data_IF_783247480422
#
_entry.id   IF_783247480422
#
_cell.length_a   1.000
_cell.length_b   1.000
_cell.length_c   1.000
_cell.angle_alpha   90.00
_cell.angle_beta   90.00
_cell.angle_gamma   90.00
#
_symmetry.space_group_name_H-M   'P 1'
#
loop_
_entity.id
_entity.type
_entity.pdbx_description
1 polymer ?
#
# COMPACT_ATOMS: atom_id res chain seq x y z
N UNK A 1 2.48 -18.47 10.78
CA UNK A 1 3.96 -18.40 9.80
C UNK A 1 3.82 -19.51 8.90
N UNK A 2 4.50 -18.72 7.53
CA UNK A 2 4.13 -19.61 6.59
C UNK A 2 5.22 -20.59 6.74
N UNK A 3 5.01 -22.00 6.77
CA UNK A 3 6.00 -23.11 7.58
C UNK A 3 6.40 -24.41 7.04
N UNK A 4 4.97 -24.04 5.90
CA UNK A 4 4.62 -25.44 4.71
C UNK A 4 4.13 -24.94 3.93
N UNK A 5 4.45 -26.36 2.59
CA UNK A 5 2.87 -26.26 1.12
C UNK A 5 1.52 -25.66 2.15
N UNK A 6 1.21 -26.01 2.40
CA UNK A 6 -0.02 -26.15 3.17
C UNK A 6 -0.21 -24.79 3.88
N UNK A 7 0.79 -24.10 4.61
CA UNK A 7 0.70 -22.31 5.32
C UNK A 7 0.51 -21.67 3.67
N UNK A 8 1.69 -21.71 2.93
CA UNK A 8 1.86 -21.34 2.03
C UNK A 8 0.83 -20.05 0.87
N UNK A 9 0.98 -18.73 0.91
CA UNK A 9 0.16 -17.67 0.27
C UNK A 9 -0.22 -18.40 -1.22
N UNK A 10 -1.50 -18.54 -2.22
CA UNK A 10 -1.40 -19.01 -3.08
C UNK A 10 -2.39 -17.56 -3.95
N UNK A 11 -2.49 -16.58 -3.52
CA UNK A 11 -2.88 -15.29 -4.19
C UNK A 11 -1.55 -14.28 -3.40
N UNK A 12 -1.42 -13.12 -4.62
CA UNK A 12 -1.09 -12.59 -4.34
C UNK A 12 -1.54 -10.65 -5.16
N UNK A 13 -1.93 -9.31 -4.38
CA UNK A 13 -2.29 -8.66 -5.20
C UNK A 13 -1.10 -7.63 -5.26
N UNK A 14 -0.64 -6.79 -6.51
CA UNK A 14 0.22 -5.53 -6.07
C UNK A 14 -0.72 -4.54 -6.08
N UNK A 15 -0.30 -3.39 -5.34
CA UNK A 15 -0.79 -2.13 -5.84
C UNK A 15 0.46 -1.10 -6.21
N UNK A 16 0.12 -0.62 -7.59
CA UNK A 16 1.02 0.13 -7.87
C UNK A 16 1.03 1.55 -6.81
N UNK A 17 2.38 1.42 -6.39
CA UNK A 17 2.85 3.18 -5.74
C UNK A 17 2.46 4.02 -6.54
N UNK A 18 1.03 4.42 -6.29
CA UNK A 18 0.93 6.15 -6.97
C UNK A 18 -0.07 6.95 -5.50
N UNK A 19 0.31 8.30 -5.12
CA UNK A 19 -0.54 8.86 -4.35
C UNK A 19 -2.04 8.89 -4.67
N UNK A 20 -2.47 8.39 -5.72
CA UNK A 20 -3.80 8.23 -6.01
C UNK A 20 -5.19 6.90 -5.52
N UNK A 21 -4.13 5.83 -5.69
CA UNK A 21 -4.47 4.81 -4.69
C UNK A 21 -4.23 4.49 -3.35
N UNK A 22 -5.50 4.45 -2.47
CA UNK A 22 -5.69 4.24 -1.04
C UNK A 22 -5.71 2.80 -1.01
N UNK A 23 -4.88 1.84 -0.67
CA UNK A 23 -5.20 0.54 -0.36
C UNK A 23 -5.08 -0.06 1.33
N UNK A 24 -6.59 -0.52 1.22
CA UNK A 24 -6.47 -0.90 2.67
C UNK A 24 -6.52 -2.75 2.58
N UNK A 25 -5.83 -3.46 3.23
CA UNK A 25 -6.09 -4.79 3.27
C UNK A 25 -6.99 -5.64 4.15
N UNK A 26 -7.93 -5.65 3.55
CA UNK A 26 -9.52 -6.59 4.42
C UNK A 26 -9.14 -8.14 4.97
N UNK A 27 -9.47 -8.57 5.87
CA UNK A 27 -9.66 -10.08 6.22
C UNK A 27 -10.66 -10.47 6.46
N UNK A 28 -11.67 -10.82 6.28
CA UNK A 28 -13.38 -11.10 6.69
C UNK A 28 -13.10 -12.69 7.16
N UNK A 29 -11.92 -13.38 6.28
CA UNK A 29 -11.74 -14.76 6.66
C UNK A 29 -10.35 -15.38 6.56
N UNK A 30 -9.93 -15.99 7.70
CA UNK A 30 -8.27 -16.34 7.52
C UNK A 30 -8.17 -17.50 6.50
N UNK A 31 -7.69 -17.01 4.97
CA UNK A 31 -7.61 -18.06 4.13
C UNK A 31 -6.25 -17.71 3.51
N UNK A 32 -5.48 -18.48 2.35
CA UNK A 32 -4.40 -18.39 1.82
C UNK A 32 -4.56 -17.89 0.15
N UNK A 33 -5.90 -18.46 0.32
CA UNK A 33 -6.32 -18.79 -1.41
C UNK A 33 -7.52 -17.70 -1.78
N UNK A 34 -7.93 -16.92 -0.72
CA UNK A 34 -8.06 -15.42 -1.42
C UNK A 34 -7.96 -14.26 -1.06
N UNK A 35 -7.69 -13.25 -1.01
CA UNK A 35 -7.27 -11.87 -0.79
C UNK A 35 -8.07 -10.71 -0.70
N UNK A 36 -9.09 -9.94 -0.19
CA UNK A 36 -9.22 -9.13 -0.63
C UNK A 36 -8.83 -7.24 -0.38
N UNK A 37 -8.94 -6.76 -0.53
CA UNK A 37 -8.43 -5.21 -0.56
C UNK A 37 -9.37 -4.51 -0.84
N UNK A 38 -9.45 -3.48 -0.29
CA UNK A 38 -10.52 -2.42 -0.52
C UNK A 38 -9.36 -1.19 -1.26
N UNK A 39 -9.71 -0.34 -2.51
CA UNK A 39 -8.91 0.40 -2.82
C UNK A 39 -9.66 1.58 -3.82
N UNK A 40 -9.50 2.75 -2.77
CA UNK A 40 -10.37 4.11 -3.15
C UNK A 40 -11.94 3.95 -3.05
N UNK A 41 -12.51 2.75 -2.12
CA UNK A 41 -13.86 2.45 -1.68
C UNK A 41 -14.26 1.21 -2.67
N UNK A 42 -13.52 1.26 -3.48
CA UNK A 42 -13.78 -0.55 -3.96
C UNK A 42 -13.15 -1.50 -4.11
N UNK A 43 -13.97 -2.82 -3.39
CA UNK A 43 -13.66 -3.91 -3.24
C UNK A 43 -12.83 -4.77 -4.12
N UNK A 44 -11.57 -5.17 -3.92
CA UNK A 44 -11.15 -6.22 -4.90
C UNK A 44 -10.97 -7.39 -4.25
N UNK A 45 -11.18 -8.39 -5.13
CA UNK A 45 -11.01 -9.74 -4.33
C UNK A 45 -10.04 -10.45 -5.27
N UNK A 46 -8.82 -11.05 -4.72
CA UNK A 46 -8.17 -11.94 -5.52
C UNK A 46 -8.39 -13.44 -5.12
N UNK A 47 -8.82 -14.24 -6.00
CA UNK A 47 -9.45 -15.52 -6.00
C UNK A 47 -8.79 -16.75 -6.57
N UNK A 48 -8.09 -17.76 -5.76
CA UNK A 48 -7.60 -18.73 -6.41
C UNK A 48 -8.61 -20.39 -5.92
N UNK A 49 -8.56 -20.86 -6.85
CA UNK A 49 -9.13 -22.16 -6.61
C UNK A 49 -8.19 -23.23 -7.09
N UNK A 50 -7.62 -24.23 -6.25
CA UNK A 50 -7.17 -25.50 -6.83
C UNK A 50 -8.08 -26.35 -7.20
N UNK A 51 -8.06 -27.16 -8.50
CA UNK A 51 -9.48 -28.11 -9.23
C UNK A 51 -9.65 -28.62 -7.62
N UNK A 52 -10.72 -29.62 -7.44
CA UNK A 52 -11.78 -30.13 -6.76
C UNK A 52 -11.09 -29.60 -4.78
N UNK A 53 -10.89 -28.54 -4.67
CA UNK A 53 -10.65 -27.83 -3.62
C UNK A 53 -11.92 -27.29 -2.84
N UNK A 54 -12.64 -27.21 -2.01
CA UNK A 54 -13.86 -27.11 -1.72
C UNK A 54 -13.63 -25.89 -0.89
N UNK A 55 -12.96 -25.39 0.25
CA UNK A 55 -12.80 -24.44 0.81
C UNK A 55 -13.17 -22.81 0.54
N UNK A 56 -12.05 -23.08 -0.26
CA UNK A 56 -11.65 -21.37 -1.14
C UNK A 56 -13.40 -20.79 -1.38
N UNK A 57 -13.85 -22.15 -2.03
CA UNK A 57 -15.17 -21.56 -3.25
C UNK A 57 -16.25 -21.31 -1.55
N UNK A 58 -16.11 -22.35 -0.85
CA UNK A 58 -17.71 -22.07 0.06
C UNK A 58 -17.21 -20.54 1.01
N UNK A 59 -16.08 -20.38 1.20
CA UNK A 59 -15.71 -19.52 1.80
C UNK A 59 -16.04 -18.15 0.62
N UNK A 60 -15.72 -18.35 -0.27
CA UNK A 60 -16.57 -17.04 -1.30
C UNK A 60 -18.00 -17.04 -1.44
N UNK A 61 -18.75 -17.69 -1.40
CA UNK A 61 -20.16 -18.59 -1.77
C UNK A 61 -20.95 -17.30 -0.36
N UNK A 62 -20.11 -18.03 0.75
CA UNK A 62 -20.92 -16.94 2.11
C UNK A 62 -20.32 -15.92 1.98
N UNK A 63 -19.42 -15.33 1.54
CA UNK A 63 -19.19 -13.73 1.66
C UNK A 63 -20.20 -12.68 1.50
N UNK A 64 -20.39 -11.84 2.47
CA UNK A 64 -21.66 -11.12 1.96
C UNK A 64 -20.45 -9.64 0.96
N UNK A 65 -21.42 -9.74 -0.33
CA UNK A 65 -21.06 -9.07 -1.65
C UNK A 65 -20.98 -7.57 -1.48
N UNK A 66 -20.12 -6.81 -1.14
CA UNK A 66 -20.28 -5.01 -1.46
C UNK A 66 -20.80 -4.36 -2.36
N UNK A 67 -21.32 -3.57 -2.49
CA UNK A 67 -21.50 -2.55 -4.00
C UNK A 67 -19.69 -2.30 -4.11
N UNK A 68 -19.97 -1.86 -5.47
CA UNK A 68 -18.32 -1.68 -6.03
C UNK A 68 -17.32 -2.78 -5.76
N UNK A 69 -17.62 -3.85 -6.08
CA UNK A 69 -17.09 -5.01 -5.85
C UNK A 69 -16.07 -5.64 -7.31
N UNK A 70 -15.20 -5.91 -7.23
CA UNK A 70 -14.66 -6.82 -8.69
C UNK A 70 -14.01 -8.24 -7.77
N UNK A 71 -14.56 -9.42 -8.13
CA UNK A 71 -14.07 -10.79 -7.59
C UNK A 71 -13.43 -11.19 -9.06
N UNK A 72 -12.07 -11.24 -8.88
CA UNK A 72 -11.28 -12.13 -10.27
C UNK A 72 -10.22 -12.75 -9.65
N UNK A 73 -9.87 -14.01 -10.69
CA UNK A 73 -8.93 -15.07 -10.37
C UNK A 73 -8.90 -16.52 -11.43
N UNK A 74 -8.48 -17.21 -10.55
CA UNK A 74 -8.41 -18.64 -11.06
C UNK A 74 -9.42 -19.36 -10.45
N UNK A 75 -10.73 -20.15 -11.03
CA UNK A 75 -11.63 -19.98 -10.73
C UNK A 75 -11.60 -22.06 -10.77
N UNK A 76 -10.71 -21.98 -11.72
CA UNK A 76 -10.77 -23.49 -11.67
C UNK A 76 -12.04 -24.16 -12.31
N UNK A 77 -12.89 -23.84 -13.33
CA UNK A 77 -14.45 -24.20 -13.07
C UNK A 77 -14.97 -23.53 -14.65
N UNK A 78 -15.59 -24.65 -15.36
CA UNK A 78 -16.67 -24.10 -16.37
C UNK A 78 -18.12 -23.99 -16.44
N UNK A 79 -18.45 -23.34 -17.17
CA UNK A 79 -20.06 -22.78 -17.08
C UNK A 79 -20.00 -22.48 -18.78
N UNK A 80 -21.74 -22.92 -19.17
CA UNK A 80 -22.01 -22.44 -20.36
C UNK A 80 -22.15 -20.66 -20.52
N UNK A 81 -22.25 -20.08 -19.67
CA UNK A 81 -21.97 -18.42 -19.76
C UNK A 81 -20.46 -18.09 -20.09
N UNK A 82 -19.37 -18.46 -19.68
CA UNK A 82 -17.65 -18.57 -19.80
C UNK A 82 -17.18 -19.07 -21.21
N UNK A 83 -17.60 -20.73 -21.22
CA UNK A 83 -17.19 -21.33 -22.19
C UNK A 83 -18.71 -22.60 -22.43
N UNK A 84 -18.37 -22.73 -23.94
CA UNK A 84 -19.19 -23.67 -24.38
C UNK A 84 -19.57 -25.35 -24.08
N UNK A 85 -19.88 -25.85 -23.33
CA UNK A 85 -20.01 -27.47 -23.27
C UNK A 85 -20.62 -27.45 -21.93
N UNK A 86 -20.37 -28.87 -21.12
CA UNK A 86 -20.80 -28.89 -20.26
C UNK A 86 -20.29 -28.16 -18.78
N UNK A 87 -21.01 -27.72 -17.86
CA UNK A 87 -20.52 -27.18 -16.56
C UNK A 87 -19.78 -28.15 -16.04
N UNK A 88 -19.00 -27.76 -15.36
CA UNK A 88 -18.14 -29.04 -14.65
C UNK A 88 -17.32 -27.74 -13.31
N UNK A 89 -16.66 -28.60 -12.30
CA UNK A 89 -15.89 -28.28 -11.08
C UNK A 89 -16.96 -26.98 -9.94
N UNK A 90 -17.75 -27.29 -10.13
CA UNK A 90 -19.26 -26.27 -9.48
C UNK A 90 -19.05 -25.07 -10.12
N UNK A 91 -19.13 -24.99 -11.74
CA UNK A 91 -19.84 -23.71 -12.67
C UNK A 91 -21.18 -23.21 -12.21
N UNK A 92 -22.02 -24.52 -11.90
CA UNK A 92 -23.07 -23.89 -11.75
C UNK A 92 -23.87 -23.10 -10.58
N UNK A 93 -22.82 -23.43 -9.42
CA UNK A 93 -22.80 -22.90 -8.15
C UNK A 93 -22.18 -21.12 -8.34
N UNK A 94 -21.40 -21.40 -9.20
CA UNK A 94 -20.29 -19.81 -9.35
C UNK A 94 -21.08 -18.86 -10.10
N UNK A 95 -22.02 -19.55 -10.92
CA UNK A 95 -22.98 -18.66 -12.05
C UNK A 95 -23.77 -18.53 -11.09
N UNK A 96 -24.59 -19.04 -10.39
CA UNK A 96 -25.88 -18.53 -9.10
C UNK A 96 -25.76 -17.82 -8.20
N UNK A 97 -24.23 -17.87 -7.53
CA UNK A 97 -23.80 -16.81 -6.91
C UNK A 97 -23.36 -15.61 -7.64
N UNK A 98 -23.08 -15.52 -8.65
CA UNK A 98 -22.91 -14.27 -9.62
C UNK A 98 -24.57 -13.70 -9.57
N UNK A 99 -25.16 -14.37 -10.09
CA UNK A 99 -26.14 -13.73 -10.28
C UNK A 99 -27.27 -13.32 -9.10
N UNK A 100 -26.89 -14.03 -7.85
CA UNK A 100 -27.54 -13.60 -6.57
C UNK A 100 -27.08 -12.54 -5.90
N UNK A 101 -25.80 -12.14 -6.63
CA UNK A 101 -24.97 -10.80 -5.88
C UNK A 101 -25.41 -9.89 -6.92
N UNK A 102 -25.83 -10.02 -7.98
CA UNK A 102 -25.83 -8.81 -9.13
C UNK A 102 -24.34 -8.60 -9.79
N UNK A 103 -23.61 -9.49 -10.09
CA UNK A 103 -22.51 -9.81 -10.29
C UNK A 103 -22.56 -10.12 -12.11
N UNK A 104 -22.20 -8.83 -12.32
CA UNK A 104 -22.20 -9.16 -14.22
C UNK A 104 -20.43 -9.86 -14.41
N UNK A 105 -20.46 -11.30 -15.42
CA UNK A 105 -19.27 -11.69 -15.51
C UNK A 105 -18.87 -10.63 -16.65
N UNK A 106 -17.58 -10.38 -16.70
CA UNK A 106 -16.63 -9.49 -17.97
C UNK A 106 -15.88 -10.33 -18.79
N UNK A 107 -15.78 -11.81 -18.76
CA UNK A 107 -14.83 -12.64 -19.54
C UNK A 107 -15.91 -12.54 -20.87
N UNK A 108 -15.73 -12.87 -22.15
CA UNK A 108 -16.20 -13.03 -23.47
C UNK A 108 -16.18 -14.09 -23.67
N UNK A 109 -17.62 -14.81 -23.82
CA UNK A 109 -18.23 -16.36 -24.02
C UNK A 109 -16.85 -16.89 -25.22
N UNK A 110 -16.42 -18.04 -24.75
CA UNK A 110 -15.09 -18.78 -25.72
C UNK A 110 -14.02 -17.75 -25.74
N UNK A 111 -13.49 -16.76 -25.14
CA UNK A 111 -12.24 -16.58 -25.21
C UNK A 111 -11.94 -16.88 -24.04
N UNK A 112 -10.36 -17.64 -24.89
CA UNK A 112 -9.56 -18.50 -23.89
C UNK A 112 -8.30 -17.81 -23.03
N UNK A 113 -8.79 -18.01 -21.55
CA UNK A 113 -7.38 -17.59 -20.63
C UNK A 113 -6.45 -18.38 -20.69
N UNK A 114 -5.75 -19.53 -21.19
CA UNK A 114 -4.81 -20.13 -21.34
C UNK A 114 -4.42 -20.90 -23.01
N UNK A 115 -3.46 -21.00 -23.44
CA UNK A 115 -3.05 -21.71 -24.21
C UNK A 115 -3.87 -22.98 -25.00
N UNK A 116 -4.80 -23.71 -23.62
CA UNK A 116 -5.17 -24.81 -23.51
C UNK A 116 -6.71 -24.95 -23.89
N UNK A 117 -7.07 -23.61 -24.29
CA UNK A 117 -7.99 -22.89 -25.15
C UNK A 117 -9.68 -23.34 -23.83
N UNK A 118 -8.67 -22.85 -22.90
CA UNK A 118 -10.09 -23.17 -21.41
C UNK A 118 -10.47 -21.59 -21.15
N UNK A 119 -11.35 -21.38 -20.71
CA UNK A 119 -11.72 -19.98 -19.74
C UNK A 119 -12.34 -20.18 -17.99
N UNK A 120 -10.86 -20.28 -17.29
CA UNK A 120 -10.61 -20.64 -16.12
C UNK A 120 -10.60 -19.08 -15.28
N UNK A 121 -10.03 -18.46 -16.10
CA UNK A 121 -9.51 -16.84 -14.98
C UNK A 121 -10.56 -16.45 -15.06
N UNK A 122 -11.19 -16.09 -14.57
CA UNK A 122 -12.63 -15.29 -14.53
C UNK A 122 -12.66 -14.15 -13.54
N UNK A 123 -13.57 -12.75 -14.34
CA UNK A 123 -14.37 -11.62 -13.11
C UNK A 123 -15.32 -11.31 -13.34
N UNK A 124 -15.67 -10.73 -12.63
CA UNK A 124 -17.49 -10.73 -12.22
C UNK A 124 -17.20 -9.67 -11.03
N UNK A 125 -18.09 -8.84 -11.53
CA UNK A 125 -18.06 -7.14 -10.56
C UNK A 125 -19.64 -6.84 -11.05
N UNK A 126 -19.83 -6.18 -9.88
CA UNK A 126 -21.19 -4.95 -9.76
C UNK A 126 -21.08 -3.32 -10.25
N UNK A 127 -19.76 -3.50 -11.00
CA UNK A 127 -19.60 -1.97 -11.57
C UNK A 127 -19.75 -1.63 -13.03
N UNK A 128 -20.77 -1.20 -13.06
CA UNK A 128 -21.04 -0.64 -14.54
C UNK A 128 -20.18 -0.32 -15.48
N UNK A 129 -20.29 -0.81 -16.47
CA UNK A 129 -19.29 -0.48 -17.73
C UNK A 129 -17.61 -0.54 -17.47
N UNK A 130 -17.62 -1.99 -16.75
CA UNK A 130 -16.51 -2.56 -16.30
C UNK A 130 -15.94 -2.97 -17.76
N UNK A 131 -14.94 -3.10 -18.24
CA UNK A 131 -14.77 -3.91 -19.48
C UNK A 131 -13.28 -4.77 -19.43
N UNK A 132 -13.16 -5.87 -19.90
CA UNK A 132 -12.16 -7.23 -19.89
C UNK A 132 -11.69 -7.05 -20.54
N UNK A 133 -10.64 -7.00 -21.19
CA UNK A 133 -9.73 -7.49 -22.11
C UNK A 133 -8.46 -8.75 -22.04
N UNK A 134 -8.48 -10.02 -23.01
CA UNK A 134 -7.62 -10.62 -22.63
C UNK A 134 -6.35 -10.03 -23.17
N UNK A 135 -5.26 -9.83 -22.48
CA UNK A 135 -3.76 -9.72 -22.63
C UNK A 135 -2.69 -10.69 -22.88
N UNK A 136 -2.97 -11.50 -23.79
CA UNK A 136 -2.46 -12.86 -24.33
C UNK A 136 -0.77 -12.17 -24.06
N UNK A 137 -0.49 -11.11 -24.96
CA UNK A 137 0.93 -10.62 -25.27
C UNK A 137 1.65 -10.48 -23.91
N UNK A 138 1.09 -10.48 -22.40
CA UNK A 138 1.40 -9.66 -21.32
C UNK A 138 1.40 -11.08 -20.70
N UNK A 139 1.12 -12.49 -20.99
CA UNK A 139 1.15 -13.60 -20.29
C UNK A 139 2.77 -14.10 -20.05
N UNK A 140 2.98 -14.40 -18.59
CA UNK A 140 4.03 -13.88 -17.63
C UNK A 140 4.44 -15.54 -17.71
N UNK A 141 5.14 -15.83 -19.03
CA UNK A 141 6.00 -17.53 -18.91
C UNK A 141 4.92 -18.40 -18.26
N UNK A 142 3.51 -18.21 -17.85
CA UNK A 142 2.54 -19.01 -17.60
C UNK A 142 1.78 -19.81 -18.35
N UNK A 143 1.26 -20.53 -18.20
CA UNK A 143 0.08 -21.31 -18.75
C UNK A 143 -1.18 -20.63 -19.00
N UNK A 144 -1.10 -19.30 -18.37
CA UNK A 144 -2.30 -18.45 -18.51
C UNK A 144 -1.93 -17.46 -19.01
N UNK A 145 -3.17 -16.66 -19.50
CA UNK A 145 -3.01 -15.21 -20.16
C UNK A 145 -3.41 -14.34 -19.02
N UNK A 146 -3.11 -12.88 -19.21
CA UNK A 146 -3.34 -11.26 -18.36
C UNK A 146 -4.79 -11.19 -18.41
N UNK A 147 -5.24 -10.90 -17.98
CA UNK A 147 -6.57 -10.46 -17.62
C UNK A 147 -6.56 -9.11 -17.48
N UNK A 148 -7.09 -7.80 -18.05
CA UNK A 148 -6.68 -6.47 -17.81
C UNK A 148 -8.20 -5.91 -17.79
N UNK A 149 -8.43 -4.85 -16.57
CA UNK A 149 -9.94 -4.54 -16.37
C UNK A 149 -9.82 -3.41 -16.50
N UNK A 150 -10.52 -2.27 -16.81
CA UNK A 150 -10.62 -1.14 -16.91
C UNK A 150 -11.92 -0.14 -16.69
N UNK A 151 -12.08 0.55 -15.64
CA UNK A 151 -13.41 0.45 -15.00
C UNK A 151 -13.16 2.64 -15.23
N UNK A 152 -14.29 3.17 -15.55
CA UNK A 152 -14.79 4.52 -15.71
C UNK A 152 -15.16 5.04 -14.60
N UNK A 153 -15.10 4.46 -13.31
CA UNK A 153 -15.34 5.67 -12.29
C UNK A 153 -14.43 4.86 -11.10
N UNK A 154 -13.04 4.77 -11.16
CA UNK A 154 -12.52 5.35 -10.39
C UNK A 154 -12.11 6.18 -9.86
N UNK A 155 -12.93 6.97 -8.64
CA UNK A 155 -12.70 7.65 -7.61
C UNK A 155 -11.58 8.05 -7.01
N UNK A 156 -11.08 9.27 -7.96
CA UNK A 156 -9.58 9.01 -7.85
C UNK A 156 -9.51 10.02 -6.28
N UNK A 157 -8.30 9.74 -5.34
CA UNK A 157 -8.26 10.44 -4.12
C UNK A 157 -7.65 11.58 -4.83
N UNK A 158 -7.52 12.75 -4.32
CA UNK A 158 -6.85 13.93 -4.39
C UNK A 158 -5.99 13.69 -4.46
N UNK A 159 -4.55 13.75 -5.18
CA UNK A 159 -3.53 13.80 -5.28
C UNK A 159 -2.74 14.96 -4.01
N UNK A 160 -2.65 14.72 -2.57
CA UNK A 160 -1.82 15.43 -2.36
C UNK A 160 -0.63 16.13 -2.39
N UNK A 161 -0.37 17.11 -2.90
CA UNK A 161 0.63 17.48 -3.50
C UNK A 161 1.57 17.34 -3.44
N UNK A 162 2.83 17.00 -4.14
CA UNK A 162 3.88 16.03 -3.67
C UNK A 162 5.06 16.98 -2.67
N UNK A 163 5.29 17.15 -1.25
CA UNK A 163 6.01 17.65 -0.78
C UNK A 163 7.28 18.71 -1.47
N UNK A 164 6.87 19.89 -1.41
CA UNK A 164 8.58 20.47 -2.65
C UNK A 164 9.46 20.73 -1.53
N UNK A 165 10.58 20.39 -2.12
CA UNK A 165 11.71 20.63 -1.75
C UNK A 165 12.28 21.50 -2.30
N UNK A 166 12.76 22.80 -1.40
CA UNK A 166 13.70 23.60 -1.77
C UNK A 166 15.31 23.14 -0.98
N UNK A 167 16.21 22.53 -1.27
CA UNK A 167 17.39 21.99 -0.79
C UNK A 167 18.37 22.64 -1.18
N UNK A 168 18.76 23.16 -2.65
CA UNK A 168 20.48 23.34 -3.11
C UNK A 168 20.73 25.11 -2.62
N UNK A 169 21.37 25.35 -2.20
CA UNK A 169 21.87 27.04 -2.68
C UNK A 169 20.90 28.00 -3.12
N UNK A 170 20.83 27.57 -4.79
CA UNK A 170 20.50 28.42 -5.67
C UNK A 170 19.22 28.26 -5.48
N UNK A 171 18.15 26.81 -5.19
CA UNK A 171 16.85 26.81 -5.37
C UNK A 171 16.72 27.83 -3.63
N UNK A 172 17.30 28.06 -3.10
CA UNK A 172 16.65 28.67 -1.66
C UNK A 172 17.15 30.34 -2.12
N UNK A 173 18.19 30.69 -3.10
CA UNK A 173 18.46 31.78 -2.96
C UNK A 173 17.10 32.48 -3.75
N UNK A 174 16.67 31.39 -4.78
CA UNK A 174 15.68 31.81 -5.59
C UNK A 174 14.02 31.92 -5.17
N UNK A 175 14.10 31.29 -4.05
CA UNK A 175 13.02 31.23 -3.19
C UNK A 175 12.83 32.57 -2.03
N UNK A 176 13.80 33.48 -1.56
CA UNK A 176 14.24 34.17 -1.02
C UNK A 176 13.42 35.14 -2.14
N UNK A 177 14.36 35.40 -3.24
CA UNK A 177 14.10 36.67 -4.35
C UNK A 177 12.79 36.53 -4.58
N UNK A 178 11.87 35.52 -5.20
CA UNK A 178 10.69 35.87 -5.01
C UNK A 178 9.83 36.30 -4.20
N UNK A 179 9.98 35.51 -2.79
CA UNK A 179 9.46 35.77 -1.22
C UNK A 179 9.41 38.00 -1.75
N UNK A 180 11.08 38.11 -1.69
CA UNK A 180 11.13 39.32 -1.60
C UNK A 180 10.60 40.23 -2.23
N UNK A 181 10.26 39.67 -3.57
CA UNK A 181 9.46 40.44 -4.69
C UNK A 181 7.76 40.30 -4.33
N UNK A 182 7.37 39.09 -3.86
CA UNK A 182 6.04 39.34 -3.47
C UNK A 182 5.41 40.00 -2.18
N UNK A 183 6.49 40.11 -1.11
CA UNK A 183 6.15 40.60 -0.06
C UNK A 183 5.63 42.30 -0.06
N UNK A 184 6.37 42.65 -0.88
CA UNK A 184 5.91 44.29 -1.57
C UNK A 184 4.43 44.48 -1.99
N UNK A 185 4.16 43.45 -2.29
CA UNK A 185 2.41 43.27 -2.99
C UNK A 185 1.14 42.94 -1.92
N UNK A 186 1.64 42.49 -0.39
CA UNK A 186 1.33 42.64 0.94
C UNK A 186 0.64 43.08 1.44
N UNK A 187 -0.36 44.14 1.68
CA UNK A 187 -0.81 44.79 2.50
C UNK A 187 -0.21 44.70 4.11
N UNK A 188 -0.41 45.75 4.42
CA UNK A 188 0.02 46.11 6.42
C UNK A 188 -0.98 47.04 7.01
N UNK A 189 -2.37 46.72 6.07
CA UNK A 189 -3.33 47.43 6.80
C UNK A 189 -4.01 46.28 8.12
N UNK A 190 -3.73 46.81 9.15
CA UNK A 190 -4.40 45.84 10.25
C UNK A 190 -5.15 46.08 11.49
N UNK A 191 -6.35 46.00 11.27
CA UNK A 191 -7.39 46.59 12.36
C UNK A 191 -8.48 45.61 12.49
N UNK A 192 -8.92 44.42 11.91
CA UNK A 192 -9.74 43.51 12.30
C UNK A 192 -9.80 42.12 12.43
N UNK A 193 -10.19 41.54 12.69
CA UNK A 193 -10.10 39.68 12.57
C UNK A 193 -9.82 39.24 11.18
N UNK A 194 -10.25 39.65 10.58
CA UNK A 194 -11.09 39.48 8.73
C UNK A 194 -9.73 39.68 8.44
N UNK A 195 -9.40 40.67 8.52
CA UNK A 195 -8.29 40.82 7.22
C UNK A 195 -6.54 40.33 7.98
N UNK A 196 -6.65 39.94 9.45
CA UNK A 196 -5.88 39.02 9.68
C UNK A 196 -5.51 38.00 9.19
N UNK A 197 -7.19 36.99 9.08
CA UNK A 197 -7.43 36.02 8.18
C UNK A 197 -6.58 35.98 6.57
N UNK A 198 -7.40 36.76 6.12
CA UNK A 198 -6.85 37.08 4.48
C UNK A 198 -5.53 37.38 4.68
N UNK A 199 -4.68 37.99 5.63
CA UNK A 199 -3.00 38.38 5.84
C UNK A 199 -2.31 36.95 5.89
N UNK A 200 -3.04 36.03 6.90
CA UNK A 200 -2.49 35.00 6.69
C UNK A 200 -2.67 33.72 5.50
N UNK A 201 -3.36 34.34 5.55
CA UNK A 201 -4.01 33.06 3.69
C UNK A 201 -3.57 33.89 2.74
N UNK A 202 -2.53 35.31 2.90
CA UNK A 202 -1.86 36.08 1.50
C UNK A 202 -0.83 35.46 1.70
N UNK A 203 0.08 35.52 2.70
CA UNK A 203 1.15 34.95 3.38
C UNK A 203 1.81 33.42 2.62
N UNK A 204 0.75 32.30 3.44
CA UNK A 204 1.16 30.99 3.13
C UNK A 204 0.77 30.86 1.64
N UNK A 205 0.10 31.99 0.77
CA UNK A 205 -0.04 31.86 -1.18
C UNK A 205 1.40 31.86 -1.74
N UNK A 206 2.06 33.16 -0.91
CA UNK A 206 2.75 33.95 -1.30
C UNK A 206 4.16 32.07 -0.93
N UNK A 207 3.97 32.12 0.16
CA UNK A 207 5.48 31.50 0.50
C UNK A 207 5.39 29.67 -0.27
N UNK A 208 3.79 29.47 -0.35
CA UNK A 208 3.75 28.30 -1.20
C UNK A 208 3.97 28.60 -2.67
N UNK A 209 3.71 29.48 -3.28
CA UNK A 209 3.95 29.99 -4.60
C UNK A 209 5.38 29.75 -5.20
N UNK A 210 6.14 31.06 -4.40
CA UNK A 210 7.82 30.77 -4.32
C UNK A 210 7.84 29.43 -3.89
N UNK A 211 7.72 28.48 -3.04
CA UNK A 211 8.03 27.09 -3.01
C UNK A 211 8.16 26.52 -4.00
N UNK A 212 7.01 26.74 -4.65
CA UNK A 212 6.73 26.05 -6.25
C UNK A 212 7.42 26.31 -7.12
N UNK A 213 7.73 27.78 -6.89
CA UNK A 213 8.46 28.09 -8.89
C UNK A 213 10.09 27.32 -8.42
N UNK A 214 10.51 28.25 -7.19
CA UNK A 214 11.89 27.87 -6.62
C UNK A 214 12.69 26.49 -6.65
N UNK A 215 11.58 25.38 -5.79
CA UNK A 215 11.66 24.04 -5.36
C UNK A 215 11.30 23.14 -6.42
N UNK A 216 11.21 22.16 -6.16
CA UNK A 216 11.17 20.73 -7.04
C UNK A 216 10.35 20.02 -5.85
N UNK A 217 9.25 19.57 -6.80
CA UNK A 217 8.78 18.16 -6.17
C UNK A 217 9.35 17.19 -5.83
N UNK A 218 9.21 16.34 -4.55
CA UNK A 218 9.95 15.45 -4.02
C UNK A 218 10.15 14.34 -4.74
N UNK A 219 10.54 14.04 -5.81
CA UNK A 219 10.62 12.69 -6.50
C UNK A 219 11.26 11.54 -5.68
N UNK A 220 10.71 10.56 -4.93
CA UNK A 220 10.49 9.33 -4.76
C UNK A 220 11.39 8.35 -6.00
N UNK A 221 12.36 8.95 -6.40
CA UNK A 221 13.02 8.06 -6.91
C UNK A 221 13.52 6.81 -6.42
N UNK A 222 13.28 5.71 -6.64
CA UNK A 222 14.09 4.57 -6.45
C UNK A 222 15.38 4.47 -6.67
N UNK A 223 16.37 4.25 -5.80
CA UNK A 223 17.44 4.00 -6.05
C UNK A 223 17.65 2.47 -7.04
N UNK A 224 18.45 2.70 -8.51
CA UNK A 224 18.43 1.75 -9.10
C UNK A 224 19.31 0.40 -8.38
N UNK A 225 18.45 -0.77 -8.86
CA UNK A 225 18.75 -1.82 -8.67
C UNK A 225 20.53 -2.16 -8.34
N UNK A 226 21.12 -2.78 -7.26
CA UNK A 226 22.34 -2.94 -6.90
C UNK A 226 22.95 -4.10 -7.62
N UNK A 227 21.80 -4.84 -7.85
CA UNK A 227 21.88 -5.98 -8.64
C UNK A 227 21.72 -6.18 -10.08
N UNK A 228 21.56 -5.25 -11.02
CA UNK A 228 21.26 -4.97 -12.20
C UNK A 228 22.64 -4.05 -13.05
N UNK A 229 23.20 -5.24 -13.81
CA UNK A 229 24.35 -5.88 -14.71
C UNK A 229 24.58 -4.99 -16.08
N UNK A 230 25.39 -4.61 -16.93
CA UNK A 230 25.30 -4.61 -18.42
C UNK A 230 24.66 -5.66 -18.63
N UNK A 231 25.03 -6.69 -18.14
CA UNK A 231 24.58 -7.93 -18.86
C UNK A 231 22.75 -7.78 -19.07
N UNK A 232 22.13 -7.43 -18.03
CA UNK A 232 20.95 -7.43 -17.66
C UNK A 232 19.88 -6.23 -18.48
N UNK A 233 20.86 -5.29 -18.75
CA UNK A 233 20.77 -4.09 -19.68
C UNK A 233 20.34 -4.62 -21.06
N UNK A 234 21.46 -5.37 -21.75
CA UNK A 234 21.04 -6.16 -22.86
C UNK A 234 20.85 -6.88 -23.26
N UNK A 235 20.32 -7.92 -21.92
CA UNK A 235 19.19 -9.12 -22.47
C UNK A 235 17.71 -8.26 -21.75
N UNK A 236 17.70 -6.92 -21.51
CA UNK A 236 16.48 -6.19 -21.27
C UNK A 236 16.18 -5.48 -22.66
N UNK A 237 17.50 -4.69 -23.46
CA UNK A 237 17.24 -4.45 -24.63
C UNK A 237 16.72 -5.56 -26.06
N UNK A 238 17.59 -6.69 -26.02
CA UNK A 238 17.03 -7.46 -26.72
C UNK A 238 15.76 -7.93 -26.44
N UNK A 239 15.23 -8.38 -25.18
CA UNK A 239 13.83 -8.44 -25.18
C UNK A 239 12.68 -7.46 -25.52
N UNK A 240 13.46 -6.24 -25.07
CA UNK A 240 12.54 -5.41 -26.12
C UNK A 240 12.77 -4.78 -27.28
N UNK A 241 13.67 -5.12 -27.96
CA UNK A 241 13.09 -5.57 -29.31
C UNK A 241 12.40 -6.40 -30.13
N UNK A 242 12.69 -7.90 -29.39
CA UNK A 242 11.75 -9.17 -30.22
C UNK A 242 10.32 -8.56 -30.14
N UNK A 243 9.65 -7.87 -28.51
CA UNK A 243 8.73 -7.19 -28.00
C UNK A 243 8.09 -6.62 -29.22
N UNK A 244 9.05 -5.67 -29.37
CA UNK A 244 8.53 -4.54 -30.54
C UNK A 244 8.03 -4.72 -31.90
N UNK A 245 8.87 -5.88 -32.35
CA UNK A 245 8.22 -6.48 -33.26
C UNK A 245 6.90 -7.55 -33.59
N UNK A 246 6.39 -7.54 -32.30
CA UNK A 246 5.02 -8.26 -32.08
C UNK A 246 4.40 -7.61 -30.78
N UNK A 247 3.66 -6.18 -31.28
CA UNK A 247 2.82 -6.02 -30.40
C UNK A 247 1.88 -6.33 -30.05
N UNK A 248 1.32 -7.14 -30.71
CA UNK A 248 -0.33 -7.80 -30.37
C UNK A 248 0.14 -9.21 -30.49
N UNK A 249 -0.81 -10.33 -29.68
CA UNK A 249 -1.09 -11.56 -29.83
C UNK A 249 0.03 -12.18 -29.07
N UNK A 250 -0.27 -13.37 -28.92
CA UNK A 250 0.87 -14.24 -27.96
C UNK A 250 1.62 -14.44 -29.17
N UNK A 251 3.04 -14.26 -28.57
CA UNK A 251 3.95 -15.25 -29.61
C UNK A 251 5.84 -15.83 -28.75
N UNK A 252 5.70 -16.74 -29.73
CA UNK A 252 6.46 -17.85 -28.83
C UNK A 252 7.82 -17.11 -28.85
N UNK A 253 8.68 -16.36 -29.85
CA UNK A 253 9.83 -15.88 -29.85
C UNK A 253 9.57 -15.01 -28.40
N UNK A 254 8.54 -14.12 -28.12
CA UNK A 254 8.47 -12.82 -27.56
C UNK A 254 8.62 -13.54 -25.99
N UNK A 255 7.91 -14.98 -26.14
CA UNK A 255 7.86 -15.77 -24.77
C UNK A 255 9.73 -16.60 -24.57
N UNK A 256 10.37 -16.66 -25.72
CA UNK A 256 12.15 -17.22 -25.73
C UNK A 256 12.28 -16.07 -24.96
N UNK A 257 12.49 -14.68 -25.69
CA UNK A 257 13.07 -13.45 -24.94
C UNK A 257 12.98 -13.51 -23.66
N UNK A 258 11.61 -13.14 -22.82
CA UNK A 258 11.63 -12.51 -22.10
C UNK A 258 12.01 -13.97 -21.00
N UNK A 259 11.91 -15.05 -21.35
CA UNK A 259 12.38 -16.30 -20.51
C UNK A 259 14.13 -16.03 -20.46
N UNK A 260 14.82 -16.15 -21.72
CA UNK A 260 16.03 -15.67 -21.26
C UNK A 260 16.77 -14.59 -20.50
N UNK A 261 16.19 -13.12 -20.68
CA UNK A 261 15.81 -12.07 -20.08
C UNK A 261 15.71 -12.41 -18.54
N UNK A 262 14.82 -13.26 -18.46
CA UNK A 262 14.48 -13.31 -16.42
C UNK A 262 15.56 -14.16 -16.29
N UNK A 263 16.42 -15.68 -17.01
CA UNK A 263 17.48 -16.17 -17.20
C UNK A 263 18.72 -15.22 -16.23
N UNK A 264 18.72 -14.20 -17.20
CA UNK A 264 19.98 -13.68 -16.55
C UNK A 264 19.64 -12.75 -15.88
N UNK A 265 18.79 -12.37 -15.36
CA UNK A 265 17.79 -11.02 -14.31
C UNK A 265 18.41 -12.53 -12.72
N UNK A 266 17.63 -13.55 -12.95
CA UNK A 266 18.00 -14.57 -11.93
C UNK A 266 19.07 -14.54 -11.53
N UNK A 267 20.03 -14.90 -12.50
CA UNK A 267 21.90 -15.11 -12.42
C UNK A 267 22.35 -14.10 -11.49
N UNK A 268 22.11 -12.62 -12.08
CA UNK A 268 22.51 -11.30 -11.35
C UNK A 268 22.09 -11.16 -10.22
N UNK A 269 21.03 -11.36 -9.54
CA UNK A 269 20.99 -11.01 -8.18
C UNK A 269 21.17 -12.25 -7.37
N UNK A 270 21.57 -13.38 -8.17
CA UNK A 270 22.07 -14.66 -7.07
C UNK A 270 22.90 -14.26 -6.83
N UNK A 271 24.02 -13.93 -8.30
CA UNK A 271 25.38 -13.50 -8.13
C UNK A 271 25.42 -12.11 -7.01
N UNK A 272 24.87 -11.60 -7.25
CA UNK A 272 24.76 -10.11 -6.64
C UNK A 272 24.47 -10.10 -4.65
N UNK A 273 23.46 -11.40 -4.19
CA UNK A 273 23.35 -11.58 -3.09
C UNK A 273 24.05 -12.77 -2.37
N UNK A 274 24.89 -13.92 -3.35
CA UNK A 274 26.56 -14.24 -2.84
C UNK A 274 27.14 -13.42 -2.58
N UNK A 275 27.93 -12.72 -3.51
CA UNK A 275 28.92 -11.73 -3.35
C UNK A 275 28.39 -10.80 -1.60
N UNK A 276 27.49 -10.37 -1.84
CA UNK A 276 27.06 -9.23 -0.91
C UNK A 276 27.21 -10.26 0.76
N UNK A 277 26.90 -11.47 0.96
CA UNK A 277 26.72 -12.35 1.86
C UNK A 277 28.34 -12.48 2.50
N UNK A 278 29.23 -12.73 0.88
CA UNK A 278 30.47 -13.49 1.58
C UNK A 278 31.64 -12.29 1.58
N UNK A 279 31.26 -10.89 1.18
CA UNK A 279 31.73 -9.72 1.75
C UNK A 279 31.84 -9.06 3.44
N UNK A 280 30.51 -10.14 4.08
CA UNK A 280 30.17 -9.84 5.01
C UNK A 280 31.50 -10.08 6.35
N UNK A 281 32.53 -8.75 6.78
CA UNK A 281 33.45 -8.64 7.39
C UNK A 281 33.01 -8.26 8.87
N UNK A 282 31.97 -7.88 9.13
CA UNK A 282 32.20 -6.69 10.63
C UNK A 282 30.63 -7.45 11.45
N UNK A 283 30.67 -7.63 12.55
CA UNK A 283 29.40 -7.84 12.93
C UNK A 283 28.30 -6.74 12.49
N UNK A 284 28.62 -5.46 12.33
CA UNK A 284 27.98 -4.67 12.05
C UNK A 284 26.78 -4.96 10.52
N UNK A 285 27.86 -5.10 9.75
CA UNK A 285 27.27 -5.66 8.43
C UNK A 285 26.02 -6.95 8.17
N UNK A 286 26.84 -7.75 10.03
CA UNK A 286 25.77 -8.90 9.81
C UNK A 286 24.03 -8.23 10.63
N UNK A 287 24.36 -7.28 11.37
CA UNK A 287 23.39 -6.49 12.07
C UNK A 287 22.22 -5.82 10.77
N UNK A 288 22.67 -5.63 9.70
CA UNK A 288 22.30 -4.89 8.62
C UNK A 288 21.27 -6.11 7.78
N UNK A 289 22.25 -7.30 7.85
CA UNK A 289 21.60 -8.38 6.99
C UNK A 289 20.46 -8.83 7.93
N UNK A 290 20.33 -8.60 9.31
CA UNK A 290 19.07 -9.67 10.36
C UNK A 290 18.17 -8.62 9.73
N UNK A 291 18.37 -6.99 9.44
CA UNK A 291 17.18 -6.90 9.69
C UNK A 291 16.08 -6.77 8.44
N UNK A 292 16.93 -7.43 6.90
CA UNK A 292 16.30 -8.04 5.67
C UNK A 292 15.71 -9.14 6.05
N UNK A 293 16.24 -9.93 7.00
CA UNK A 293 15.43 -11.47 7.18
C UNK A 293 14.30 -11.64 8.43
N UNK A 294 14.29 -10.42 9.08
CA UNK A 294 13.07 -9.98 9.93
C UNK A 294 12.49 -9.07 9.61
N UNK A 295 11.18 -9.66 9.24
CA UNK A 295 10.23 -8.66 8.90
C UNK A 295 9.92 -7.08 9.63
N UNK A 296 9.57 -6.28 9.97
CA UNK A 296 9.19 -5.08 10.96
C UNK A 296 7.72 -6.08 11.18
N UNK A 297 7.96 -6.60 12.17
CA UNK A 297 6.31 -6.63 12.47
C UNK A 297 5.60 -5.66 12.84
N UNK A 298 4.04 -5.58 12.55
CA UNK A 298 3.41 -4.94 13.18
C UNK A 298 3.96 -3.93 14.44
N UNK A 299 4.37 -2.77 14.23
CA UNK A 299 4.42 -1.98 14.98
C UNK A 299 3.80 -2.22 15.97
N UNK A 300 4.69 -2.94 17.15
CA UNK A 300 4.25 -2.78 18.80
C UNK A 300 4.49 -1.81 19.51
N UNK A 301 3.42 -0.95 19.64
CA UNK A 301 3.86 0.40 20.74
C UNK A 301 4.12 -0.46 22.42
N UNK A 302 5.05 0.64 23.14
CA UNK A 302 5.58 0.01 24.36
C UNK A 302 4.55 -0.09 25.09
N UNK A 303 4.85 -1.39 26.51
CA UNK A 303 3.97 -1.83 27.10
C UNK A 303 3.27 -0.50 27.41
N UNK A 304 1.83 -0.49 28.06
CA UNK A 304 1.28 0.90 28.72
C UNK A 304 1.15 0.86 29.90
N UNK A 305 1.90 1.37 31.03
CA UNK A 305 0.97 1.44 32.38
C UNK A 305 0.07 3.17 33.09
N UNK A 306 -1.06 2.12 33.60
CA UNK A 306 -2.20 2.82 34.31
C UNK A 306 -2.49 2.57 35.14
N UNK A 307 -2.62 3.06 36.22
CA UNK A 307 -2.70 2.33 37.69
C UNK A 307 -2.15 1.73 38.07
N UNK A 308 -0.54 1.36 38.01
CA UNK A 308 0.35 -0.01 38.28
C UNK A 308 -0.56 -1.46 37.93
N UNK A 309 -1.09 -0.95 36.35
CA UNK A 309 -1.36 -2.09 35.75
C UNK A 309 -0.92 -2.12 34.15
N UNK A 310 -0.14 -3.06 33.86
CA UNK A 310 0.71 -3.14 32.54
C UNK A 310 -0.59 -3.68 31.65
N UNK A 311 -0.16 -2.87 30.16
CA UNK A 311 -1.18 -3.29 29.41
C UNK A 311 -0.58 -3.38 28.20
N UNK A 312 -0.52 -4.62 27.65
CA UNK A 312 0.61 -4.94 26.40
C UNK A 312 -0.12 -5.14 25.04
N UNK A 313 -1.63 -5.17 25.33
CA UNK A 313 -2.01 -5.63 24.03
C UNK A 313 -2.60 -4.52 23.47
N UNK A 314 -2.80 -4.06 21.81
CA UNK A 314 -3.26 -3.28 21.08
C UNK A 314 -4.63 -2.49 21.83
N UNK A 315 -5.80 -3.35 21.71
CA UNK A 315 -6.98 -3.49 22.27
C UNK A 315 -7.14 -3.16 23.67
N UNK A 316 -6.05 -3.26 24.84
CA UNK A 316 -6.33 -3.20 25.85
C UNK A 316 -5.68 -1.65 26.34
N UNK A 317 -4.46 -1.23 25.17
CA UNK A 317 -3.73 0.10 25.44
C UNK A 317 -4.94 1.13 25.12
N UNK A 318 -5.47 0.66 24.09
CA UNK A 318 -6.87 1.82 23.68
C UNK A 318 -7.74 1.62 24.38
N UNK A 319 -8.44 0.76 24.76
CA UNK A 319 -8.99 1.05 26.06
C UNK A 319 -9.08 1.79 27.46
N UNK A 320 -7.79 1.64 27.98
CA UNK A 320 -7.15 1.82 28.58
C UNK A 320 -6.88 3.62 28.56
N UNK A 321 -6.16 3.65 27.82
CA UNK A 321 -6.21 5.24 27.08
C UNK A 321 -7.52 5.67 26.98
N UNK A 322 -8.70 5.19 26.97
CA UNK A 322 -10.28 5.29 26.44
C UNK A 322 -10.31 5.92 28.03
N UNK A 323 -10.45 4.49 29.02
CA UNK A 323 -10.89 4.75 30.20
C UNK A 323 -10.12 6.12 31.08
N UNK A 324 -8.71 6.28 31.01
CA UNK A 324 -8.31 6.61 31.87
C UNK A 324 -8.35 8.80 31.25
N UNK A 325 -8.49 8.32 30.21
CA UNK A 325 -8.57 10.48 29.12
C UNK A 325 -9.55 10.85 29.29
N UNK A 326 -10.40 9.84 29.08
CA UNK A 326 -12.21 9.96 28.50
C UNK A 326 -13.05 10.50 29.42
N UNK A 327 -13.19 9.29 30.00
CA UNK A 327 -14.09 8.56 30.62
C UNK A 327 -14.02 8.75 32.05
N UNK A 328 -12.94 9.94 32.84
CA UNK A 328 -12.89 10.52 33.86
C UNK A 328 -13.70 11.89 33.83
N UNK A 329 -13.92 12.21 32.34
CA UNK A 329 -14.96 13.72 32.59
C UNK A 329 -16.29 13.67 32.73
N UNK A 330 -16.79 13.71 33.62
CA UNK A 330 -18.32 13.87 33.92
C UNK A 330 -18.82 15.62 33.53
N UNK A 331 -20.45 15.45 33.40
CA UNK A 331 -20.75 16.94 33.24
C UNK A 331 -20.37 18.15 34.18
N UNK A 332 -19.73 17.83 35.12
CA UNK A 332 -19.12 18.81 35.91
C UNK A 332 -17.98 19.49 35.66
N UNK A 333 -16.86 18.82 34.56
CA UNK A 333 -15.93 19.26 33.65
C UNK A 333 -15.97 19.86 32.45
N UNK A 334 -17.06 20.52 31.82
CA UNK A 334 -17.89 20.90 31.17
C UNK A 334 -17.95 22.10 31.41
N UNK A 335 -17.32 23.20 30.47
CA UNK A 335 -17.33 24.53 30.63
C UNK A 335 -18.40 25.41 30.76
N UNK A 336 -18.86 25.76 31.62
CA UNK A 336 -20.59 25.86 32.07
C UNK A 336 -21.16 26.76 31.10
N UNK A 337 -20.43 27.93 29.90
CA UNK A 337 -20.48 28.63 29.20
C UNK A 337 -19.61 28.56 28.64
N UNK A 338 -19.23 27.91 27.04
CA UNK A 338 -18.37 28.12 25.86
C UNK A 338 -18.02 29.49 25.64
N UNK A 339 -18.96 30.68 25.46
CA UNK A 339 -19.14 32.20 24.93
C UNK A 339 -19.01 32.81 25.84
N UNK A 340 -18.81 32.59 27.30
CA UNK A 340 -18.63 34.03 28.07
C UNK A 340 -17.16 34.40 27.99
N UNK A 341 -16.91 36.03 27.37
CA UNK A 341 -15.42 36.15 27.47
C UNK A 341 -15.07 35.94 28.98
N UNK A 342 -13.95 36.00 29.33
CA UNK A 342 -13.05 36.40 30.69
C UNK A 342 -13.11 37.72 30.99
N UNK A 343 -13.57 38.28 32.19
CA UNK A 343 -13.19 39.70 32.86
C UNK A 343 -11.74 39.53 33.16
N UNK A 344 -11.45 40.87 31.94
CA UNK A 344 -10.39 40.96 32.31
C UNK A 344 -10.60 42.26 33.27
N UNK A 345 -9.66 42.49 34.58
CA UNK A 345 -9.45 43.58 35.13
C UNK A 345 -8.20 44.53 34.55
N UNK A 346 -8.79 45.35 34.12
CA UNK A 346 -8.17 46.16 32.96
C UNK A 346 -7.50 47.94 33.73
N UNK A 347 -6.57 47.17 35.37
CA UNK A 347 -6.04 48.20 36.17
C UNK A 347 -4.54 47.52 36.86
N UNK A 348 -4.10 46.66 36.00
CA UNK A 348 -2.52 46.40 36.02
C UNK A 348 -1.85 46.16 34.77
N UNK A 349 -0.81 47.05 35.10
CA UNK A 349 -0.11 46.87 33.31
C UNK A 349 0.67 45.75 33.75
N UNK A 350 0.37 44.77 32.88
CA UNK A 350 1.52 43.77 32.36
C UNK A 350 3.29 43.70 32.00
N UNK A 351 3.66 44.17 32.27
CA UNK A 351 5.25 45.07 32.44
C UNK A 351 6.09 44.82 33.78
N UNK A 352 5.28 44.57 34.90
CA UNK A 352 5.84 44.67 36.38
C UNK A 352 5.62 43.49 36.98
N UNK A 353 5.03 42.14 36.22
CA UNK A 353 4.58 41.02 37.43
C UNK A 353 6.09 39.60 36.24
N UNK A 354 6.70 39.89 35.45
CA UNK A 354 7.74 38.56 35.56
C UNK A 354 8.74 39.88 35.18
N UNK A 355 9.86 39.40 35.93
CA UNK A 355 11.26 39.08 35.46
C UNK A 355 11.63 37.59 34.93
N UNK A 356 12.43 38.44 33.49
CA UNK A 356 12.79 37.18 32.39
C UNK A 356 13.26 36.38 32.82
N UNK A 357 12.82 35.16 32.69
CA UNK A 357 13.69 33.97 31.94
C UNK A 357 12.89 33.57 30.99
N UNK A 358 14.37 33.30 29.76
CA UNK A 358 13.38 32.91 28.44
C UNK A 358 13.45 31.52 28.41
N UNK A 359 12.14 30.67 28.00
CA UNK A 359 11.86 29.77 27.31
C UNK A 359 11.32 30.14 26.03
N UNK A 360 10.95 29.39 25.01
CA UNK A 360 9.64 29.51 24.11
C UNK A 360 9.10 27.90 24.74
N UNK A 361 7.90 28.42 25.67
CA UNK A 361 7.23 27.05 25.94
C UNK A 361 6.13 26.57 24.84
N UNK A 362 6.63 25.22 24.42
CA UNK A 362 6.21 24.16 23.49
C UNK A 362 4.80 23.88 23.82
N UNK A 363 3.64 23.84 22.60
CA UNK A 363 2.69 23.83 23.11
C UNK A 363 1.72 22.46 23.74
N UNK A 364 2.72 21.56 23.99
CA UNK A 364 2.97 20.07 25.18
C UNK A 364 2.52 20.80 26.40
N UNK A 365 3.36 21.53 26.66
CA UNK A 365 3.30 22.33 28.05
C UNK A 365 2.39 23.09 28.53
N UNK A 366 1.95 24.06 27.61
CA UNK A 366 0.54 24.13 28.02
C UNK A 366 -0.32 23.55 28.49
N UNK A 367 -0.66 22.33 27.92
CA UNK A 367 -1.20 21.07 27.89
C UNK A 367 -0.77 20.86 29.26
N UNK A 368 0.34 20.37 29.64
CA UNK A 368 0.38 19.81 31.24
C UNK A 368 0.03 20.92 32.40
N UNK A 369 -0.25 22.43 32.50
CA UNK A 369 -0.59 23.07 32.63
C UNK A 369 -1.95 23.14 33.29
N UNK A 370 -3.08 22.58 32.49
CA UNK A 370 -4.02 21.94 32.11
C UNK A 370 -4.28 20.65 32.66
N UNK A 371 -3.81 20.20 32.91
CA UNK A 371 -4.37 18.10 33.27
C UNK A 371 -3.05 18.58 34.50
N UNK A 372 -2.42 19.01 35.30
CA UNK A 372 -1.84 19.26 36.50
C UNK A 372 -2.12 17.93 37.71
N UNK A 373 -3.32 17.38 37.38
CA UNK A 373 -3.64 16.51 38.52
C UNK A 373 -4.19 15.03 37.97
N UNK A 374 -3.62 14.97 36.56
CA UNK A 374 -3.57 13.59 35.59
C UNK A 374 -1.76 13.08 36.12
N UNK A 375 -2.61 11.44 36.52
CA UNK A 375 -1.31 10.50 36.28
C UNK A 375 -0.83 10.44 35.29
N UNK A 376 0.14 10.80 34.44
CA UNK A 376 0.53 10.05 33.26
C UNK A 376 0.82 8.79 32.92
N UNK A 377 0.50 8.27 32.27
CA UNK A 377 0.80 6.93 31.94
C UNK A 377 1.83 6.66 31.63
N UNK A 378 2.91 6.07 31.98
CA UNK A 378 4.52 5.66 31.81
C UNK A 378 4.60 4.48 30.83
N UNK A 379 5.42 5.14 29.76
CA UNK A 379 5.94 4.12 29.00
C UNK A 379 7.28 3.35 29.68
N UNK A 380 6.92 1.64 29.68
CA UNK A 380 8.44 1.04 30.36
C UNK A 380 9.07 0.52 28.93
N UNK A 381 10.76 0.65 29.02
CA UNK A 381 11.32 -0.09 28.69
C UNK A 381 11.34 -1.73 28.23
N UNK A 382 11.42 -2.57 27.11
CA UNK A 382 10.91 -4.49 27.18
C UNK A 382 12.66 -4.75 27.95
N UNK A 383 12.43 -5.55 29.52
CA UNK A 383 13.16 -7.00 29.56
C UNK A 383 13.10 -7.92 28.57
N UNK A 384 13.98 -8.44 27.96
CA UNK A 384 13.96 -9.75 26.94
C UNK A 384 14.20 -10.51 27.61
N UNK A 385 13.24 -11.83 27.21
CA UNK A 385 13.67 -13.26 27.91
C UNK A 385 13.57 -13.63 26.69
N UNK A 386 15.23 -15.02 26.97
CA UNK A 386 15.68 -15.46 25.56
C UNK A 386 14.76 -16.60 25.65
N UNK A 387 14.69 -16.65 24.47
CA UNK A 387 14.01 -18.18 23.88
C UNK A 387 14.77 -18.62 22.83
N UNK A 388 15.23 -19.65 22.54
CA UNK A 388 15.85 -20.96 21.43
C UNK A 388 14.81 -20.67 20.70
N UNK A 389 15.47 -20.65 19.40
CA UNK A 389 15.01 -20.87 18.07
C UNK A 389 16.03 -21.82 17.11
N UNK A 390 15.23 -23.11 16.27
CA UNK A 390 15.71 -23.75 15.36
C UNK A 390 16.50 -22.62 13.68
N UNK A 391 16.44 -23.42 12.98
CA UNK A 391 17.58 -22.46 12.11
C UNK A 391 16.61 -22.54 11.09
N UNK A 392 16.93 -21.69 10.09
CA UNK A 392 16.04 -21.00 9.08
C UNK A 392 17.23 -21.37 7.46
N UNK A 393 16.30 -21.66 6.80
CA UNK A 393 16.97 -21.48 5.14
C UNK A 393 15.88 -20.94 4.41
N UNK A 394 15.45 -19.56 3.86
CA UNK A 394 15.75 -19.46 2.32
C UNK A 394 14.80 -19.42 1.07
N UNK A 395 14.07 -19.11 0.42
CA UNK A 395 14.54 -18.21 -0.51
C UNK A 395 13.55 -16.71 -0.70
N UNK A 396 13.72 -15.29 -1.36
CA UNK A 396 13.19 -14.42 -1.32
C UNK A 396 12.13 -13.82 -2.59
N UNK A 397 11.39 -13.29 -1.75
CA UNK A 397 9.91 -12.65 -2.76
C UNK A 397 10.09 -11.35 -4.26
N UNK A 398 11.28 -10.69 -4.17
CA UNK A 398 11.70 -9.00 -4.55
C UNK A 398 11.75 -9.64 -5.94
N UNK A 399 11.77 -10.89 -6.90
CA UNK A 399 11.89 -10.60 -8.08
C UNK A 399 10.60 -10.59 -8.48
N UNK A 400 9.87 -11.38 -8.15
CA UNK A 400 8.45 -11.34 -9.30
C UNK A 400 7.69 -10.17 -8.91
N UNK A 401 7.91 -9.33 -7.64
CA UNK A 401 7.35 -7.78 -7.52
C UNK A 401 8.24 -6.37 -8.17
N UNK A 402 9.06 -6.70 -8.72
CA UNK A 402 9.91 -6.02 -9.40
C UNK A 402 9.65 -6.18 -10.86
N UNK A 403 9.55 -7.31 -11.38
CA UNK A 403 8.64 -7.40 -12.82
C UNK A 403 7.28 -7.27 -13.21
N UNK A 404 6.34 -6.84 -11.87
CA UNK A 404 5.15 -6.70 -11.63
C UNK A 404 5.28 -4.98 -11.72
N UNK A 405 5.47 -4.80 -10.88
CA UNK A 405 6.62 -2.90 -10.69
C UNK A 405 6.42 -2.75 -11.89
N UNK A 406 6.96 -2.82 -12.90
CA UNK A 406 7.44 -2.61 -14.15
C UNK A 406 6.44 -2.69 -15.43
N UNK A 407 5.89 -3.38 -14.93
CA UNK A 407 4.13 -3.91 -16.11
C UNK A 407 3.00 -2.99 -15.35
N UNK A 408 3.29 -2.81 -14.46
CA UNK A 408 2.00 -1.85 -13.74
C UNK A 408 2.10 -0.72 -14.26
N UNK A 409 3.07 -0.15 -14.30
CA UNK A 409 3.81 1.09 -14.84
C UNK A 409 3.15 1.33 -16.35
N UNK A 410 3.32 0.37 -17.54
CA UNK A 410 3.02 0.40 -18.24
C UNK A 410 1.29 0.85 -18.64
N UNK A 411 0.48 -0.06 -17.37
CA UNK A 411 -1.16 -0.09 -17.87
C UNK A 411 -2.06 1.55 -17.67
N UNK A 412 -3.16 1.92 -18.03
CA UNK A 412 -3.71 3.56 -17.70
C UNK A 412 -4.03 3.61 -16.50
N UNK A 413 -4.19 4.77 -15.57
CA UNK A 413 -4.13 4.93 -14.15
C UNK A 413 -4.96 4.34 -13.73
N UNK A 414 -6.59 3.97 -14.44
CA UNK A 414 -7.89 3.59 -14.01
C UNK A 414 -7.68 2.25 -14.23
N UNK A 415 -6.30 1.44 -14.52
CA UNK A 415 -6.76 -0.11 -15.21
C UNK A 415 -6.34 -0.83 -14.02
N UNK A 416 -7.48 -1.46 -13.31
CA UNK A 416 -7.01 -2.43 -12.33
C UNK A 416 -6.65 -4.22 -13.13
N UNK A 417 -5.30 -4.42 -12.52
CA UNK A 417 -5.16 -5.82 -12.58
C UNK A 417 -5.38 -6.85 -11.48
N UNK A 418 -5.77 -8.25 -11.80
CA UNK A 418 -6.33 -9.13 -10.72
C UNK A 418 -5.38 -10.23 -11.63
N UNK A 419 -4.22 -10.91 -10.77
CA UNK A 419 -3.78 -11.65 -11.26
C UNK A 419 -3.72 -13.33 -10.35
N UNK A 420 -3.84 -14.18 -10.87
CA UNK A 420 -3.94 -15.58 -10.16
C UNK A 420 -2.62 -16.33 -10.89
N UNK A 421 -1.72 -16.80 -9.73
CA UNK A 421 -0.65 -17.41 -10.24
C UNK A 421 -0.76 -18.92 -10.23
N UNK A 422 -1.58 -19.78 -10.68
CA UNK A 422 -1.94 -21.06 -10.66
C UNK A 422 -1.22 -21.95 -11.09
N UNK A 423 -0.10 -21.87 -9.97
CA UNK A 423 1.23 -23.15 -10.44
C UNK A 423 0.82 -24.13 -9.42
N UNK A 424 0.26 -24.99 -10.12
CA UNK A 424 0.49 -26.78 -9.67
C UNK A 424 2.02 -26.82 -10.03
N UNK A 425 2.67 -27.74 -9.46
CA UNK A 425 4.09 -28.58 -9.63
C UNK A 425 4.31 -29.67 -8.51
N UNK A 426 3.78 -30.94 -8.99
CA UNK A 426 4.22 -31.98 -8.38
C UNK A 426 5.19 -32.55 -8.44
N UNK A 427 6.37 -32.16 -9.49
CA UNK A 427 7.50 -32.16 -10.08
C UNK A 427 8.86 -31.03 -10.09
N UNK A 428 9.17 -30.65 -8.95
CA UNK A 428 10.20 -29.28 -8.94
C UNK A 428 10.54 -29.18 -7.69
N UNK A 429 11.78 -30.08 -7.34
CA UNK A 429 12.89 -29.90 -6.24
C UNK A 429 12.60 -28.02 -5.77
N UNK A 430 12.29 -28.21 -5.15
CA UNK A 430 11.93 -26.59 -4.20
C UNK A 430 13.61 -26.99 -3.21
N UNK A 431 14.17 -25.70 -3.68
CA UNK A 431 15.32 -25.46 -3.31
C UNK A 431 15.25 -24.05 -2.88
N UNK A 432 14.64 -23.76 -1.77
CA UNK A 432 15.12 -22.41 -1.17
C UNK A 432 16.06 -22.09 -0.61
#
# INVERSE_FOLDING_TARGET
MWNSNDTRPRVMTYVRRDPRFLADQIRPFQTRDILWLTINGMTIVNFYRQNDERDSLNTLLRWPVPERCLVAGDFNARHRSWQTGQATNRGQEIAGWASENDLNLLNTLDIPTNPHGNTIDLAFTNMPLAEATVEDHLATSSDHFTLSFTFLDIRSTPVQPAKIRVKTEDELKRFVEIVELGATEIPLTDSTPAELDELASSLISLLTSAAKAAGRPARKGGRPAPWWTEECACAAAAFRAIRRSYPCGFNQDVQIAKRDFHRVVRRAKRQYWRNLIDNFSSSSTVFKAVRWLKSPGAFQPPPLQVDNVVYESQMDKANALRQATLERRTAEDDIANAWTPPTYHDLIKRKYQAQAESSFRTRLRRTDELLGQCACPKLIQKRFQQEQMPPLQTASKEKTAEAFLRWVKSLDPLTLVVYSDGSLSEKGLGLG
#
